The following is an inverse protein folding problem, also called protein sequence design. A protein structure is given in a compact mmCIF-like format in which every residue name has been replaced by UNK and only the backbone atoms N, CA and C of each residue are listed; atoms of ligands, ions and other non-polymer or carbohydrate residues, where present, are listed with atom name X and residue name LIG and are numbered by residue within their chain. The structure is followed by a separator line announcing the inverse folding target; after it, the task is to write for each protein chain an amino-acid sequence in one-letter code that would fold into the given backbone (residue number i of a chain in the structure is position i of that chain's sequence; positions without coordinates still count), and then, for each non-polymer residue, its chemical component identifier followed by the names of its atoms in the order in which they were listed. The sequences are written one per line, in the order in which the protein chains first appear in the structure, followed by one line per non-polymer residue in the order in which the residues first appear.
data_IF_135235782647
#
_entry.id   IF_135235782647
#
_cell.length_a   1.000
_cell.length_b   1.000
_cell.length_c   1.000
_cell.angle_alpha   90.00
_cell.angle_beta   90.00
_cell.angle_gamma   90.00
#
_symmetry.space_group_name_H-M   'P 1'
#
loop_
_entity.id
_entity.type
_entity.pdbx_description
1 polymer ?
#
# COMPACT_ATOMS: atom_id res chain seq x y z
N UNK A 1 12.11 -20.04 -12.19
CA UNK A 1 12.67 -19.16 -11.70
C UNK A 1 13.13 -17.39 -12.96
N UNK A 2 12.85 -18.07 -14.05
CA UNK A 2 13.32 -17.57 -14.86
C UNK A 2 12.78 -16.11 -15.34
N UNK A 3 10.76 -17.10 -15.49
CA UNK A 3 9.53 -16.17 -15.62
C UNK A 3 9.35 -15.41 -14.43
N UNK A 4 9.74 -15.24 -13.22
CA UNK A 4 9.49 -14.19 -12.53
C UNK A 4 10.68 -13.28 -12.37
N UNK A 5 11.92 -13.44 -12.83
CA UNK A 5 12.70 -12.20 -12.79
C UNK A 5 12.68 -11.64 -14.53
N UNK A 6 12.16 -11.80 -14.94
CA UNK A 6 11.24 -11.46 -16.75
C UNK A 6 9.91 -10.47 -16.07
N UNK A 7 9.15 -10.95 -15.24
CA UNK A 7 7.99 -10.21 -14.74
C UNK A 7 8.27 -9.04 -13.61
N UNK A 8 9.56 -9.01 -12.85
CA UNK A 8 9.98 -7.95 -12.06
C UNK A 8 10.39 -6.86 -12.70
N UNK A 9 10.93 -7.21 -14.01
CA UNK A 9 11.40 -6.30 -14.63
C UNK A 9 10.71 -5.57 -15.71
N UNK A 10 9.31 -6.08 -15.81
CA UNK A 10 8.43 -5.37 -16.35
C UNK A 10 6.88 -4.66 -15.59
N UNK A 11 7.30 -4.97 -13.96
CA UNK A 11 6.53 -4.33 -13.20
C UNK A 11 6.66 -2.65 -13.20
N UNK A 12 5.29 -1.58 -13.52
CA UNK A 12 5.42 -0.45 -13.71
C UNK A 12 4.15 -0.09 -12.46
N UNK A 13 4.83 0.97 -11.52
CA UNK A 13 4.13 1.71 -10.93
C UNK A 13 3.74 3.07 -11.30
N UNK A 14 2.48 3.79 -11.49
CA UNK A 14 1.61 4.60 -11.62
C UNK A 14 1.10 5.30 -11.00
N UNK A 15 1.17 6.91 -11.23
CA UNK A 15 0.25 7.57 -10.27
C UNK A 15 -1.07 7.58 -11.18
N UNK A 16 -1.72 7.01 -10.07
CA UNK A 16 -3.53 6.98 -11.03
C UNK A 16 -4.30 8.80 -10.67
N UNK A 17 -4.65 9.13 -11.17
CA UNK A 17 -5.01 10.23 -11.19
C UNK A 17 -6.80 10.51 -11.18
N UNK A 18 -7.58 9.46 -11.21
CA UNK A 18 -8.92 9.04 -10.74
C UNK A 18 -9.83 9.16 -12.07
N UNK A 19 -8.90 8.83 -13.16
CA UNK A 19 -9.75 8.97 -14.87
C UNK A 19 -10.63 7.63 -14.88
N UNK A 20 -11.86 7.40 -15.22
CA UNK A 20 -12.89 6.26 -15.03
C UNK A 20 -12.34 5.18 -15.41
N UNK A 21 -11.30 4.84 -16.09
CA UNK A 21 -10.75 3.34 -16.74
C UNK A 21 -9.99 3.28 -15.52
N UNK A 22 -9.14 4.17 -14.82
CA UNK A 22 -8.16 4.00 -13.75
C UNK A 22 -9.07 3.75 -12.47
N UNK A 23 -10.31 4.19 -12.39
CA UNK A 23 -11.27 4.09 -11.32
C UNK A 23 -11.89 2.36 -11.60
N UNK A 24 -11.94 2.14 -12.55
CA UNK A 24 -12.80 1.19 -12.84
C UNK A 24 -11.85 -0.27 -12.66
N UNK A 25 -10.04 -0.16 -13.39
CA UNK A 25 -9.25 -0.79 -13.25
C UNK A 25 -9.08 -1.07 -11.66
N UNK A 26 -8.89 -0.18 -10.91
CA UNK A 26 -8.20 -0.06 -9.37
C UNK A 26 -9.75 -0.44 -8.74
N UNK A 27 -10.70 -0.22 -9.10
CA UNK A 27 -12.18 -1.41 -8.48
C UNK A 27 -12.15 -2.82 -8.91
N UNK A 28 -11.25 -3.43 -9.53
CA UNK A 28 -11.48 -4.66 -10.02
C UNK A 28 -10.41 -5.17 -9.39
N UNK A 29 -8.98 -4.36 -9.23
CA UNK A 29 -8.31 -4.86 -8.12
C UNK A 29 -8.66 -5.31 -7.00
N UNK A 30 -9.74 -4.34 -5.89
CA UNK A 30 -9.56 -4.66 -4.65
C UNK A 30 -10.90 -5.43 -4.64
N UNK A 31 -11.69 -5.34 -5.56
CA UNK A 31 -12.28 -6.92 -5.57
C UNK A 31 -11.76 -8.03 -5.65
N UNK A 32 -10.73 -8.22 -6.59
CA UNK A 32 -10.04 -9.60 -6.84
C UNK A 32 -8.98 -9.83 -5.31
N UNK A 33 -8.96 -9.71 -4.44
CA UNK A 33 -8.39 -9.44 -3.16
C UNK A 33 -9.52 -9.63 -1.74
N UNK A 34 -10.26 -11.12 -2.08
CA UNK A 34 -11.73 -11.03 -1.06
C UNK A 34 -11.25 -11.59 0.36
N UNK A 35 -10.21 -12.74 0.33
CA UNK A 35 -9.66 -12.83 1.79
C UNK A 35 -8.79 -11.73 2.27
N UNK A 36 -8.21 -10.78 2.26
CA UNK A 36 -7.82 -9.76 2.68
C UNK A 36 -8.88 -9.00 3.13
N UNK A 37 -10.14 -8.26 2.67
CA UNK A 37 -11.17 -7.72 3.48
C UNK A 37 -11.18 -8.95 4.21
N UNK A 38 -12.01 -9.96 4.07
CA UNK A 38 -12.32 -10.88 4.95
C UNK A 38 -12.11 -10.77 6.27
N UNK A 39 -10.66 -11.06 6.32
CA UNK A 39 -9.80 -11.21 7.31
C UNK A 39 -9.84 -9.80 8.24
N UNK A 40 -9.74 -8.63 7.62
CA UNK A 40 -9.33 -7.51 8.04
C UNK A 40 -10.66 -6.85 8.39
N UNK A 41 -11.69 -7.00 8.03
CA UNK A 41 -12.85 -6.22 7.65
C UNK A 41 -14.28 -6.97 8.06
N UNK A 42 -13.61 -8.47 8.41
CA UNK A 42 -14.98 -9.52 8.83
C UNK A 42 -16.22 -9.66 7.49
N UNK A 43 -15.69 -8.45 6.58
CA UNK A 43 -16.80 -8.34 5.26
C UNK A 43 -15.85 -8.83 4.15
N UNK A 44 -16.69 -8.58 2.84
CA UNK A 44 -16.38 -8.83 1.18
C UNK A 44 -16.05 -7.80 0.97
N UNK A 45 -15.45 -7.64 -0.45
CA UNK A 45 -14.99 -5.80 -0.32
C UNK A 45 -16.48 -5.77 -1.12
N UNK A 46 -16.55 -4.00 -1.09
CA UNK A 46 -17.91 -3.44 -1.19
C UNK A 46 -17.42 -2.65 -2.84
N UNK A 47 -18.61 -2.11 -3.11
CA UNK A 47 -18.40 -1.95 -4.38
C UNK A 47 -17.83 -0.29 -4.79
N UNK A 48 -17.83 0.27 -3.66
CA UNK A 48 -17.33 1.95 -3.56
C UNK A 48 -15.66 1.97 -3.33
N UNK A 49 -14.88 1.00 -3.29
CA UNK A 49 -13.71 0.94 -2.34
C UNK A 49 -13.01 1.64 -3.30
N UNK A 50 -12.67 1.88 -4.45
CA UNK A 50 -11.79 2.70 -5.58
C UNK A 50 -12.73 4.27 -4.78
N UNK A 51 -13.32 4.70 -4.87
CA UNK A 51 -13.96 6.11 -4.26
C UNK A 51 -13.24 6.55 -3.09
N UNK A 52 -13.28 4.96 -2.18
CA UNK A 52 -12.97 5.35 -0.87
C UNK A 52 -11.59 5.89 -0.95
N UNK A 53 -10.55 4.49 -1.37
CA UNK A 53 -9.38 4.92 -1.24
C UNK A 53 -8.69 6.05 -2.05
N UNK A 54 -9.73 7.55 -2.95
CA UNK A 54 -9.33 8.44 -3.23
C UNK A 54 -9.72 9.66 -2.29
N UNK A 55 -10.94 9.30 -1.77
CA UNK A 55 -10.88 10.06 -0.87
C UNK A 55 -11.41 10.12 0.58
N UNK A 56 -11.05 9.25 1.28
CA UNK A 56 -10.43 8.67 2.83
C UNK A 56 -8.88 9.53 3.30
N UNK A 57 -8.65 10.71 3.58
CA UNK A 57 -8.00 11.62 4.21
C UNK A 57 -7.69 11.48 5.37
N UNK A 58 -6.75 11.58 6.42
CA UNK A 58 -6.51 11.58 7.66
C UNK A 58 -6.79 13.29 8.14
N UNK A 59 -7.24 13.72 9.02
CA UNK A 59 -7.13 15.17 9.41
C UNK A 59 -5.96 15.87 9.54
N UNK A 60 -5.94 17.17 8.52
CA UNK A 60 -5.31 17.78 8.47
C UNK A 60 -4.37 17.82 7.27
N UNK A 61 -4.89 16.86 6.43
CA UNK A 61 -4.71 16.36 4.72
C UNK A 61 -5.30 17.09 3.84
N UNK A 62 -4.60 17.06 2.89
CA UNK A 62 -5.47 17.75 1.35
C UNK A 62 -5.03 16.69 0.68
N UNK A 63 -5.78 16.76 -0.22
CA UNK A 63 -5.45 15.78 -1.55
C UNK A 63 -4.18 15.67 -2.60
N UNK A 64 -3.43 17.04 -1.85
CA UNK A 64 -2.10 17.13 -2.81
C UNK A 64 -0.97 16.58 -1.88
N UNK A 65 -1.42 14.99 -0.87
CA UNK A 65 -0.78 14.89 0.20
C UNK A 65 -1.40 13.47 -0.36
N UNK A 66 -2.43 12.89 -1.06
CA UNK A 66 -2.77 12.14 -0.77
C UNK A 66 -2.29 11.09 -2.77
N UNK A 67 -1.62 10.08 -2.36
CA UNK A 67 -1.10 9.44 -3.54
C UNK A 67 -1.70 7.82 -3.79
N UNK A 68 -2.42 7.60 -5.07
CA UNK A 68 -2.87 6.68 -5.07
C UNK A 68 -1.99 6.14 -6.19
N UNK A 69 -1.51 4.96 -5.86
CA UNK A 69 -0.84 3.91 -7.40
C UNK A 69 -1.34 3.08 -7.81
N UNK A 70 -1.50 2.95 -8.93
CA UNK A 70 -1.48 1.44 -9.80
C UNK A 70 0.21 0.40 -10.32
N UNK A 71 0.03 -0.59 -9.42
CA UNK A 71 1.19 -1.55 -9.88
C UNK A 71 0.56 -2.35 -11.29
N UNK A 72 1.23 -1.85 -12.77
CA UNK A 72 0.89 -2.77 -13.94
C UNK A 72 2.12 -3.69 -14.23
N UNK A 73 1.16 -5.00 -14.73
CA UNK A 73 1.99 -6.15 -15.31
C UNK A 73 1.79 -5.65 -17.00
N UNK A 74 2.26 -5.43 -18.30
CA UNK A 74 1.89 -4.83 -18.99
C UNK A 74 0.88 -3.59 -19.04
N UNK A 75 -0.40 -3.60 -19.81
CA UNK A 75 -1.67 -2.99 -19.33
C UNK A 75 -2.47 -3.24 -18.11
N UNK A 76 -2.58 -4.87 -17.57
CA UNK A 76 -2.64 -4.83 -16.83
C UNK A 76 -2.98 -4.23 -15.27
N UNK A 77 -3.72 -3.76 -14.55
CA UNK A 77 -3.14 -3.40 -13.34
C UNK A 77 -3.25 -4.67 -12.39
N UNK A 78 -2.56 -4.91 -11.78
CA UNK A 78 -2.52 -6.11 -10.60
C UNK A 78 -2.34 -6.15 -9.12
N UNK A 79 -2.27 -4.46 -8.69
CA UNK A 79 -2.08 -4.18 -7.65
C UNK A 79 -2.38 -2.88 -7.15
N UNK A 80 -2.67 -2.28 -6.33
CA UNK A 80 -2.40 -0.70 -5.70
C UNK A 80 -2.03 -0.34 -4.16
N UNK A 81 -1.05 0.73 -3.94
CA UNK A 81 -1.08 1.35 -3.12
C UNK A 81 -1.93 2.84 -2.84
N UNK A 82 -1.83 3.13 -1.59
CA UNK A 82 -2.52 4.46 -0.66
C UNK A 82 -1.16 4.51 -0.02
N UNK A 83 -0.99 6.28 -0.22
CA UNK A 83 0.12 6.92 0.45
C UNK A 83 -0.73 8.53 1.32
N UNK A 84 0.29 8.99 2.27
CA UNK A 84 -0.51 9.72 3.21
C UNK A 84 1.19 10.57 2.95
N UNK A 85 1.42 11.72 2.43
CA UNK A 85 2.59 12.26 2.64
C UNK A 85 2.55 13.26 3.76
N UNK A 86 3.64 13.40 4.83
CA UNK A 86 3.79 13.98 5.70
C UNK A 86 2.48 14.26 6.84
N UNK A 87 2.58 12.72 6.75
CA UNK A 87 1.62 12.08 7.73
C UNK A 87 2.19 11.00 8.96
N UNK A 88 1.81 11.11 10.61
CA UNK A 88 1.25 12.35 11.10
C UNK A 88 1.84 13.44 11.11
N UNK A 89 3.26 13.40 11.23
CA UNK A 89 4.21 14.74 11.40
C UNK A 89 4.39 14.69 10.14
N UNK A 90 5.21 16.29 9.16
CA UNK A 90 6.09 16.54 7.98
C UNK A 90 7.10 15.53 7.17
N UNK A 91 8.01 14.98 8.06
CA UNK A 91 9.07 13.84 7.98
C UNK A 91 8.57 12.62 7.72
N UNK A 92 7.29 12.11 7.87
CA UNK A 92 6.87 10.89 7.43
C UNK A 92 5.60 10.69 6.71
N UNK A 93 5.76 9.87 5.78
CA UNK A 93 4.53 8.67 5.19
C UNK A 93 3.87 7.63 5.26
N UNK A 94 2.72 7.67 5.15
CA UNK A 94 2.02 6.72 5.90
C UNK A 94 1.39 5.63 4.59
N UNK A 95 1.78 4.44 4.57
CA UNK A 95 1.56 3.58 3.62
C UNK A 95 0.17 2.84 4.03
N UNK A 96 -0.88 3.40 3.64
CA UNK A 96 -2.42 3.49 4.25
C UNK A 96 -2.75 1.94 3.61
N UNK A 97 -2.66 1.36 2.24
CA UNK A 97 -2.71 0.10 1.58
C UNK A 97 -1.72 -0.28 0.88
N UNK A 98 -1.22 -1.35 0.76
CA UNK A 98 -0.03 -2.03 0.00
C UNK A 98 -0.98 -3.24 -0.78
N UNK A 99 -1.68 -3.69 -1.90
CA UNK A 99 -2.71 -4.49 -2.09
C UNK A 99 -2.33 -5.33 -3.14
N UNK A 100 -2.02 -6.62 -3.83
CA UNK A 100 -2.03 -6.92 -4.99
C UNK A 100 -3.15 -8.09 -5.23
N UNK A 101 -4.09 -8.29 -6.28
CA UNK A 101 -4.95 -9.20 -6.66
C UNK A 101 -4.26 -10.48 -6.08
N UNK A 102 -5.11 -11.17 -5.73
CA UNK A 102 -4.80 -13.17 -5.36
C UNK A 102 -4.25 -13.88 -6.33
N UNK A 103 -5.14 -13.88 -7.72
CA UNK A 103 -4.09 -14.26 -8.46
C UNK A 103 -2.63 -13.90 -8.97
N UNK A 104 -2.08 -12.56 -8.01
CA UNK A 104 -1.07 -12.36 -8.23
C UNK A 104 0.20 -12.28 -7.10
N UNK A 105 -1.04 -12.62 -5.94
CA UNK A 105 -0.02 -12.81 -4.88
C UNK A 105 1.25 -14.01 -4.58
N UNK A 106 1.94 -14.16 -3.65
CA UNK A 106 2.60 -15.37 -3.16
C UNK A 106 3.62 -16.06 -4.51
N UNK A 107 3.94 -14.96 -5.18
CA UNK A 107 4.55 -15.08 -6.91
C UNK A 107 6.11 -14.01 -6.60
N UNK A 108 6.12 -13.69 -5.31
CA UNK A 108 7.59 -13.23 -4.63
C UNK A 108 7.30 -11.15 -5.29
N UNK A 109 6.06 -11.02 -5.94
CA UNK A 109 6.00 -9.63 -6.13
C UNK A 109 5.57 -8.59 -5.00
N UNK A 110 5.46 -8.92 -4.48
CA UNK A 110 4.63 -7.86 -3.27
C UNK A 110 6.26 -7.27 -2.73
N UNK A 111 7.11 -8.22 -2.87
CA UNK A 111 8.34 -7.39 -2.56
C UNK A 111 8.87 -6.27 -3.48
N UNK A 112 9.09 -6.68 -4.52
CA UNK A 112 9.11 -5.79 -6.03
C UNK A 112 8.44 -4.19 -5.76
N UNK A 113 6.82 -4.89 -5.44
CA UNK A 113 6.12 -3.92 -5.46
C UNK A 113 6.23 -2.78 -3.94
N UNK A 114 6.64 -3.00 -2.96
CA UNK A 114 6.39 -2.54 -1.94
C UNK A 114 7.89 -1.54 -1.93
N UNK A 115 9.23 -2.02 -2.25
CA UNK A 115 10.29 -1.56 -3.04
C UNK A 115 9.94 -0.58 -4.08
N UNK A 116 8.81 -0.53 -5.24
CA UNK A 116 9.34 0.17 -5.80
C UNK A 116 8.19 1.90 -5.58
N UNK A 117 6.89 1.09 -4.62
CA UNK A 117 6.20 2.19 -3.27
C UNK A 117 7.39 3.25 -2.81
N UNK A 118 8.45 2.07 -2.14
CA UNK A 118 9.34 3.05 -1.07
C UNK A 118 9.86 3.61 -1.59
N UNK A 119 11.12 3.45 -2.84
CA UNK A 119 11.72 4.49 -4.12
C UNK A 119 10.60 5.83 -4.22
N UNK A 120 9.75 5.43 -5.15
CA UNK A 120 8.69 7.02 -4.79
C UNK A 120 8.19 7.98 -4.11
N UNK A 121 8.31 6.69 -2.84
CA UNK A 121 8.14 8.14 -1.80
C UNK A 121 9.71 8.84 -0.90
N UNK A 122 10.72 7.97 -1.46
CA UNK A 122 12.16 8.53 -0.79
C UNK A 122 12.25 9.60 -1.70
N UNK A 123 12.23 9.78 -3.04
CA UNK A 123 11.76 10.72 -4.36
C UNK A 123 11.96 12.20 -3.98
N UNK A 124 10.54 12.18 -2.77
CA UNK A 124 10.01 13.48 -1.93
C UNK A 124 10.96 14.27 -1.57
N UNK A 125 12.53 13.55 -1.23
CA UNK A 125 13.49 13.78 0.04
C UNK A 125 13.16 14.62 1.38
N UNK A 126 11.86 15.33 1.23
CA UNK A 126 11.70 15.44 2.97
C UNK A 126 11.15 14.42 3.97
N UNK A 127 10.76 12.77 3.34
CA UNK A 127 10.43 11.67 4.14
C UNK A 127 11.35 11.00 4.66
N UNK A 128 11.61 11.50 6.28
CA UNK A 128 12.46 10.16 6.69
C UNK A 128 12.23 8.96 7.01
N UNK A 129 11.16 9.15 7.74
CA UNK A 129 10.58 7.50 7.78
C UNK A 129 9.04 6.96 7.19
N UNK A 130 9.32 6.00 7.11
CA UNK A 130 7.86 5.42 6.28
C UNK A 130 7.44 4.54 7.29
N UNK A 131 6.26 4.40 7.38
CA UNK A 131 4.87 4.06 8.55
C UNK A 131 3.87 3.61 7.90
N UNK A 132 3.38 2.11 8.42
CA UNK A 132 2.28 1.92 8.22
C UNK A 132 1.27 1.14 9.47
N UNK A 133 0.28 0.76 8.96
CA UNK A 133 -0.57 0.18 9.96
C UNK A 133 -0.37 -1.43 9.85
N UNK A 134 -0.45 -2.53 10.23
CA UNK A 134 -0.85 -3.91 9.82
C UNK A 134 -2.15 -4.06 11.32
N UNK A 135 -2.99 -4.43 10.19
CA UNK A 135 -4.11 -5.46 11.21
C UNK A 135 -3.70 -6.48 11.94
N UNK A 136 -3.95 -6.54 13.56
CA UNK A 136 -4.02 -8.26 14.32
C UNK A 136 -4.38 -9.23 13.78
N UNK A 137 -5.11 -9.26 12.76
CA UNK A 137 -6.08 -10.37 12.14
C UNK A 137 -5.07 -10.48 11.16
N UNK A 138 -3.84 -9.85 10.22
CA UNK A 138 -3.72 -9.87 9.38
C UNK A 138 -1.92 -10.46 9.58
N UNK A 139 -1.67 -11.47 10.21
CA UNK A 139 -0.29 -11.96 11.16
C UNK A 139 0.43 -12.62 9.65
N UNK A 140 0.53 -12.75 8.43
CA UNK A 140 1.06 -12.65 6.88
C UNK A 140 1.69 -11.36 6.74
N UNK A 141 0.99 -10.34 7.42
CA UNK A 141 1.28 -8.72 6.63
C UNK A 141 2.40 -8.65 7.48
N UNK A 142 2.42 -8.58 8.81
CA UNK A 142 3.28 -8.48 9.52
C UNK A 142 4.73 -9.03 9.59
N UNK A 143 4.30 -10.36 9.36
CA UNK A 143 5.47 -11.33 8.60
C UNK A 143 6.10 -10.56 7.30
N UNK A 144 5.84 -10.41 5.75
CA UNK A 144 6.20 -9.43 5.34
C UNK A 144 6.48 -8.41 5.39
N UNK A 145 6.15 -7.34 6.09
CA UNK A 145 6.72 -6.12 6.44
C UNK A 145 8.04 -6.43 7.79
N UNK A 146 7.98 -7.28 8.37
CA UNK A 146 9.35 -7.52 9.21
C UNK A 146 10.14 -7.67 8.27
N UNK A 147 10.01 -8.51 7.22
CA UNK A 147 10.91 -8.98 6.29
C UNK A 147 11.31 -7.96 5.39
N UNK A 148 10.46 -6.96 5.04
CA UNK A 148 10.83 -5.54 4.58
C UNK A 148 11.71 -4.36 5.30
N UNK A 149 11.94 -5.20 6.60
CA UNK A 149 12.83 -4.24 7.79
C UNK A 149 12.15 -3.02 8.32
N UNK A 150 10.78 -2.95 8.28
CA UNK A 150 9.77 -2.28 9.26
C UNK A 150 9.65 -3.31 10.54
N UNK A 151 10.09 -2.07 11.76
CA UNK A 151 10.02 -2.92 13.01
C UNK A 151 8.75 -2.10 14.11
N UNK A 152 7.76 -2.69 14.89
CA UNK A 152 7.00 -2.33 15.08
C UNK A 152 7.62 -0.96 16.10
N UNK A 153 6.68 -0.38 16.51
CA UNK A 153 6.83 1.25 17.82
C UNK A 153 6.56 0.72 19.00
N UNK A 154 5.66 -0.04 19.25
CA UNK A 154 4.89 -0.30 20.06
C UNK A 154 3.79 0.61 20.59
N UNK A 155 3.05 1.00 19.34
CA UNK A 155 2.48 1.87 19.38
C UNK A 155 0.78 1.04 18.46
N UNK A 156 -0.25 0.75 19.05
CA UNK A 156 -1.27 0.29 18.52
C UNK A 156 -2.55 1.41 18.19
N UNK A 157 -2.94 1.14 17.40
CA UNK A 157 -4.24 2.07 17.16
C UNK A 157 -5.65 0.80 17.19
N UNK A 158 -6.58 1.42 16.56
CA UNK A 158 -8.26 1.26 17.00
C UNK A 158 -8.63 1.79 15.92
N UNK A 159 -8.92 1.74 14.62
CA UNK A 159 -9.66 2.49 14.27
C UNK A 159 -10.40 2.04 12.40
N UNK A 160 -11.47 2.98 12.51
CA UNK A 160 -12.34 2.33 11.46
C UNK A 160 -13.43 2.93 11.46
N UNK A 161 -13.94 2.92 10.23
CA UNK A 161 -15.83 3.83 10.18
C UNK A 161 -16.83 3.12 10.76
N UNK A 162 -17.07 1.78 10.18
CA UNK A 162 -17.93 0.73 10.23
C UNK A 162 -17.44 -0.64 11.38
N UNK A 163 -16.33 -0.85 11.14
CA UNK A 163 -15.66 -1.81 12.13
C UNK A 163 -14.21 -1.65 12.47
N UNK A 164 -14.42 -1.83 13.68
CA UNK A 164 -12.83 -1.34 14.11
C UNK A 164 -12.00 -2.05 14.41
N UNK A 165 -10.89 -1.92 13.20
CA UNK A 165 -9.68 -2.94 13.68
C UNK A 165 -8.52 -2.40 14.34
N UNK A 166 -8.29 -3.20 14.86
CA UNK A 166 -6.85 -3.10 15.98
C UNK A 166 -5.58 -3.48 15.14
N UNK A 167 -4.78 -2.54 14.94
CA UNK A 167 -3.73 -2.22 14.42
C UNK A 167 -2.18 -1.82 14.96
N UNK A 168 -1.53 -2.74 14.74
CA UNK A 168 0.31 -2.49 15.07
C UNK A 168 1.23 -1.74 13.97
N UNK A 169 1.65 -0.65 14.92
CA UNK A 169 2.22 0.21 14.02
C UNK A 169 3.49 -0.33 13.88
N UNK A 170 4.10 0.33 12.80
CA UNK A 170 5.06 -0.20 12.02
C UNK A 170 5.99 0.40 11.43
N UNK A 171 7.50 0.99 11.80
CA UNK A 171 7.99 1.60 10.68
C UNK A 171 9.47 1.70 10.01
N UNK A 172 10.07 2.67 9.24
CA UNK A 172 10.99 2.17 9.00
C UNK A 172 11.79 3.20 8.38
N UNK A 173 13.16 3.33 8.41
CA UNK A 173 13.86 4.69 7.87
C UNK A 173 13.87 4.88 6.69
N UNK A 174 13.70 5.91 5.87
CA UNK A 174 13.95 6.24 4.49
C UNK A 174 15.26 5.91 4.12
N UNK A 175 15.76 4.83 3.62
CA UNK A 175 17.00 4.79 2.86
C UNK A 175 17.42 5.24 1.63
N UNK A 176 18.16 6.60 1.35
CA UNK A 176 18.04 6.72 -0.37
C UNK A 176 19.65 5.52 -0.42
N UNK A 177 19.00 4.62 -1.54
CA UNK A 177 20.13 4.04 -2.12
C UNK A 177 21.31 5.38 -2.29
N UNK A 178 22.22 5.01 -1.70
CA UNK A 178 23.64 5.50 -2.27
C UNK A 178 23.86 5.17 -3.66
N UNK A 179 24.09 5.88 -4.24
CA UNK A 179 24.69 5.79 -5.67
C UNK A 179 26.21 5.99 -5.43
N UNK A 180 27.08 4.93 -5.47
CA UNK A 180 28.34 4.95 -4.93
C UNK A 180 29.11 4.69 -6.49
#
# INVERSE_FOLDING_TARGET
MTDLLRLSNALILRLLRGEPPEMAALQCVLEAAPAYYQRVTGAPPCGALAQSMFTALPPDKTYDDKFVWGLYAGDAMIGCADVIRGYPVRDKAVIGLLLLAEPWQRRGLGRAFATLVEHAIVAWNEISTLRLGVAVSNPGAHIFWRKMRYLETGEMKRAGLDVMIDTIIMQKRASRSGHT
#
